data_IF_896944784679
#
_entry.id   IF_896944784679
#
_cell.length_a   1.000
_cell.length_b   1.000
_cell.length_c   1.000
_cell.angle_alpha   90.00
_cell.angle_beta   90.00
_cell.angle_gamma   90.00
#
_symmetry.space_group_name_H-M   'P 1'
#
loop_
_entity.id
_entity.type
_entity.pdbx_description
1 polymer ?
#
# COMPACT_ATOMS: atom_id res chain seq x y z
N UNK A 1 1.89 -7.88 34.09
CA UNK A 1 1.19 -6.38 34.69
C UNK A 1 0.97 -5.59 33.45
N UNK A 2 1.54 -5.64 32.37
CA UNK A 2 1.01 -5.07 30.82
C UNK A 2 0.20 -5.34 29.88
N UNK A 3 -0.30 -6.52 30.44
CA UNK A 3 -0.95 -7.59 29.05
C UNK A 3 -2.67 -7.01 28.78
N UNK A 4 -2.90 -6.06 29.04
CA UNK A 4 -4.21 -4.72 29.30
C UNK A 4 -4.09 -3.87 28.76
N UNK A 5 -2.85 -3.59 27.63
CA UNK A 5 -1.97 -2.50 27.37
C UNK A 5 -0.79 -2.82 26.17
N UNK A 6 -0.28 -3.84 25.99
CA UNK A 6 0.48 -4.87 25.24
C UNK A 6 0.17 -5.45 24.60
N UNK A 7 -0.17 -5.73 23.15
CA UNK A 7 -0.34 -6.90 22.03
C UNK A 7 0.90 -7.06 21.46
N UNK A 8 1.58 -8.32 21.81
CA UNK A 8 2.76 -8.39 21.20
C UNK A 8 2.13 -9.11 19.71
N UNK A 9 3.16 -8.06 18.44
CA UNK A 9 3.51 -9.16 17.13
C UNK A 9 3.60 -9.93 16.57
N UNK A 10 2.80 -11.14 16.29
CA UNK A 10 3.55 -12.27 15.42
C UNK A 10 4.32 -11.94 14.49
N UNK A 11 5.52 -12.17 14.29
CA UNK A 11 6.28 -12.01 12.96
C UNK A 11 6.23 -13.03 11.93
N UNK A 12 5.43 -12.75 10.61
CA UNK A 12 5.21 -13.99 10.00
C UNK A 12 6.30 -14.13 8.72
N UNK A 13 6.74 -15.09 8.29
CA UNK A 13 7.64 -15.43 7.11
C UNK A 13 6.87 -15.72 6.03
N UNK A 14 7.55 -14.71 5.09
CA UNK A 14 6.60 -14.82 3.61
C UNK A 14 7.26 -15.54 2.43
N UNK A 15 8.54 -16.43 3.07
CA UNK A 15 9.42 -16.58 2.09
C UNK A 15 8.55 -17.71 0.50
N UNK A 16 7.56 -18.10 1.06
CA UNK A 16 6.69 -19.15 0.75
C UNK A 16 5.23 -19.29 1.42
N UNK A 17 4.06 -18.78 0.62
CA UNK A 17 2.67 -19.74 1.13
C UNK A 17 2.48 -20.88 2.43
N UNK A 18 3.18 -21.63 2.05
CA UNK A 18 3.30 -22.60 2.89
C UNK A 18 3.43 -22.46 4.59
N UNK A 19 4.83 -21.74 4.15
CA UNK A 19 5.62 -21.36 5.45
C UNK A 19 4.79 -20.53 6.19
N UNK A 20 4.63 -19.30 5.67
CA UNK A 20 3.54 -18.01 5.92
C UNK A 20 2.16 -18.50 6.95
N UNK A 21 1.85 -19.62 6.31
CA UNK A 21 0.46 -20.22 6.65
C UNK A 21 0.41 -20.97 7.86
N UNK A 22 1.54 -21.73 7.88
CA UNK A 22 2.17 -22.54 8.91
C UNK A 22 2.69 -21.95 10.06
N UNK A 23 3.15 -20.37 9.87
CA UNK A 23 3.61 -19.30 11.02
C UNK A 23 2.37 -18.66 11.65
N UNK A 24 0.84 -18.40 10.70
CA UNK A 24 0.35 -17.93 11.19
C UNK A 24 -0.42 -18.68 11.96
N UNK A 25 -1.35 -19.94 11.68
CA UNK A 25 -1.31 -21.11 12.57
C UNK A 25 -1.10 -21.52 14.10
N UNK A 26 0.33 -21.49 13.88
CA UNK A 26 1.11 -21.37 15.14
C UNK A 26 1.25 -20.27 16.07
N UNK A 27 1.22 -18.88 15.19
CA UNK A 27 1.21 -17.61 16.28
C UNK A 27 -0.30 -17.52 16.84
N UNK A 28 -1.17 -18.06 15.91
CA UNK A 28 -2.55 -17.41 16.47
C UNK A 28 -3.08 -18.88 17.28
N UNK A 29 -2.63 -20.04 17.51
CA UNK A 29 -2.62 -21.30 18.55
C UNK A 29 -2.25 -21.09 19.87
N UNK A 30 -0.86 -19.76 19.90
CA UNK A 30 -0.40 -19.26 20.87
C UNK A 30 -1.10 -18.27 21.47
N UNK A 31 -2.46 -17.93 20.71
CA UNK A 31 -3.30 -16.69 20.98
C UNK A 31 -2.77 -15.25 20.67
N UNK A 32 -1.66 -15.17 19.52
CA UNK A 32 -1.73 -14.02 19.43
C UNK A 32 -2.22 -13.61 18.53
N UNK A 33 -3.02 -12.46 18.36
CA UNK A 33 -3.51 -11.73 17.44
C UNK A 33 -3.63 -10.43 16.36
N UNK A 34 -1.87 -9.80 16.74
CA UNK A 34 -1.36 -8.92 15.70
C UNK A 34 -0.68 -9.65 15.06
N UNK A 35 -0.32 -9.18 13.62
CA UNK A 35 0.30 -9.81 12.60
C UNK A 35 1.55 -9.20 11.94
N UNK A 36 2.34 -9.25 11.63
CA UNK A 36 3.60 -7.83 11.37
C UNK A 36 4.16 -9.12 10.00
N UNK A 37 3.79 -8.99 8.57
CA UNK A 37 4.37 -9.80 7.80
C UNK A 37 5.60 -8.95 7.02
N UNK A 38 6.57 -9.84 6.79
CA UNK A 38 7.70 -9.40 5.76
C UNK A 38 7.36 -9.28 4.29
N UNK A 39 7.84 -8.35 3.72
CA UNK A 39 7.70 -7.99 2.26
C UNK A 39 8.84 -7.61 1.59
N UNK A 40 8.74 -7.34 0.24
CA UNK A 40 9.88 -7.54 -0.48
C UNK A 40 10.77 -8.67 -0.70
N UNK A 41 10.30 -10.12 -0.55
CA UNK A 41 11.05 -10.69 -1.26
C UNK A 41 11.91 -10.71 -1.99
N UNK A 42 13.61 -11.18 -1.59
CA UNK A 42 14.59 -11.39 -2.96
C UNK A 42 14.32 -12.91 -3.18
N UNK A 43 13.26 -12.73 -5.02
CA UNK A 43 13.42 -13.73 -5.44
C UNK A 43 14.83 -13.89 -6.62
N UNK A 44 15.60 -14.94 -6.40
CA UNK A 44 16.38 -14.91 -7.99
C UNK A 44 16.10 -15.03 -8.98
N UNK A 45 16.59 -14.23 -10.17
CA UNK A 45 16.31 -14.10 -11.63
C UNK A 45 16.94 -15.38 -11.96
N UNK A 46 16.65 -16.24 -12.36
CA UNK A 46 17.04 -17.88 -12.59
C UNK A 46 17.75 -17.72 -14.08
N UNK A 47 17.59 -16.97 -15.01
CA UNK A 47 18.30 -17.04 -15.87
C UNK A 47 19.63 -16.23 -15.65
N UNK A 48 19.57 -15.32 -14.85
CA UNK A 48 21.25 -14.58 -14.08
C UNK A 48 21.98 -15.40 -13.10
N UNK A 49 21.56 -16.76 -12.68
CA UNK A 49 22.27 -17.55 -11.65
C UNK A 49 23.54 -17.80 -11.69
N UNK A 50 23.66 -18.33 -13.12
CA UNK A 50 25.14 -18.62 -13.87
C UNK A 50 26.08 -17.69 -13.92
N UNK A 51 25.63 -16.69 -13.57
CA UNK A 51 26.69 -15.54 -13.80
C UNK A 51 28.03 -15.27 -13.03
N UNK A 52 28.37 -16.09 -12.53
CA UNK A 52 29.83 -16.59 -11.20
C UNK A 52 28.75 -15.77 -10.13
N UNK A 53 29.72 -15.15 -8.99
CA UNK A 53 29.62 -14.53 -7.98
C UNK A 53 28.53 -13.07 -8.32
N UNK A 54 28.27 -12.86 -9.58
CA UNK A 54 27.32 -11.66 -9.63
C UNK A 54 26.14 -12.39 -9.58
N UNK A 55 25.89 -13.64 -9.65
CA UNK A 55 24.04 -14.32 -9.60
C UNK A 55 23.84 -14.33 -8.55
N UNK A 56 24.30 -13.74 -7.22
CA UNK A 56 24.15 -13.45 -5.90
C UNK A 56 23.02 -12.02 -5.83
N UNK A 57 23.15 -11.45 -6.94
CA UNK A 57 23.07 -9.93 -7.18
C UNK A 57 21.86 -9.98 -7.66
N UNK A 58 21.76 -11.09 -8.75
CA UNK A 58 20.96 -10.91 -9.60
C UNK A 58 19.72 -11.53 -8.78
N UNK A 59 18.74 -10.70 -8.57
CA UNK A 59 17.34 -11.07 -7.57
C UNK A 59 16.38 -9.82 -7.42
N UNK A 60 15.11 -9.93 -7.67
CA UNK A 60 14.72 -8.87 -7.72
C UNK A 60 13.20 -8.99 -6.56
N UNK A 61 12.61 -7.74 -5.83
CA UNK A 61 12.00 -7.52 -4.76
C UNK A 61 10.07 -8.30 -5.11
N UNK A 62 9.80 -8.95 -4.47
CA UNK A 62 8.85 -9.74 -4.61
C UNK A 62 7.18 -8.76 -3.51
N UNK A 63 6.60 -8.21 -3.69
CA UNK A 63 5.84 -7.51 -3.64
C UNK A 63 4.34 -8.49 -3.28
N UNK A 64 4.39 -9.58 -3.53
CA UNK A 64 3.39 -10.23 -2.88
C UNK A 64 1.65 -10.35 -3.62
N UNK A 65 1.80 -9.92 -5.06
CA UNK A 65 0.46 -9.47 -5.55
C UNK A 65 0.74 -9.93 -7.09
N UNK A 66 0.68 -8.59 -7.52
CA UNK A 66 0.87 -8.74 -9.07
C UNK A 66 2.37 -9.53 -9.42
N UNK A 67 2.18 -10.47 -10.09
CA UNK A 67 3.70 -11.35 -10.77
C UNK A 67 4.17 -11.64 -9.71
N UNK A 68 4.02 -11.78 -8.26
CA UNK A 68 4.62 -12.53 -7.41
C UNK A 68 5.34 -14.14 -7.96
N UNK A 69 6.38 -14.66 -7.48
CA UNK A 69 6.87 -16.15 -7.70
C UNK A 69 6.04 -16.82 -7.36
N UNK A 70 4.99 -16.71 -5.84
CA UNK A 70 3.95 -17.37 -5.62
C UNK A 70 2.48 -17.09 -5.47
N UNK A 71 1.35 -17.99 -5.10
CA UNK A 71 0.34 -17.00 -5.42
C UNK A 71 0.16 -17.48 -4.01
N UNK A 72 -0.12 -16.13 -3.31
CA UNK A 72 -0.78 -15.61 -1.72
C UNK A 72 -2.29 -15.77 -1.39
N UNK A 73 -2.87 -15.91 -2.69
CA UNK A 73 -4.42 -16.11 -2.17
C UNK A 73 -4.55 -16.92 -1.31
N UNK A 74 -3.98 -18.33 -0.95
CA UNK A 74 -3.99 -18.92 -0.26
C UNK A 74 -3.71 -18.26 1.88
N UNK A 75 -2.62 -17.65 1.53
CA UNK A 75 -1.91 -17.38 2.50
C UNK A 75 -2.94 -15.79 3.02
N UNK A 76 -3.66 -15.50 2.37
CA UNK A 76 -5.11 -14.12 2.64
C UNK A 76 -6.38 -14.90 2.93
N UNK A 77 -6.72 -16.16 2.45
CA UNK A 77 -7.93 -16.75 3.17
C UNK A 77 -7.47 -17.33 4.53
N UNK A 78 -6.20 -17.65 4.76
CA UNK A 78 -5.70 -18.19 5.82
C UNK A 78 -5.89 -17.07 7.24
N UNK A 79 -5.53 -15.87 6.32
CA UNK A 79 -5.58 -14.41 7.49
C UNK A 79 -7.36 -14.37 7.93
N UNK A 80 -8.01 -14.56 6.82
CA UNK A 80 -9.70 -14.20 7.42
C UNK A 80 -10.06 -15.23 7.90
N UNK A 81 -9.69 -16.74 7.69
CA UNK A 81 -10.06 -17.85 8.53
C UNK A 81 -9.66 -17.78 9.86
N UNK A 82 -8.46 -17.08 10.61
CA UNK A 82 -8.11 -17.22 11.79
C UNK A 82 -8.55 -15.60 12.11
N UNK A 83 -8.93 -14.88 11.34
CA UNK A 83 -9.84 -13.79 12.11
C UNK A 83 -8.67 -12.30 11.86
N UNK A 84 -7.24 -12.79 11.18
CA UNK A 84 -6.23 -11.50 11.73
C UNK A 84 -6.14 -11.09 10.09
N UNK A 85 -5.67 -9.90 10.53
CA UNK A 85 -5.23 -8.42 9.50
C UNK A 85 -3.81 -8.85 9.33
N UNK A 86 -3.33 -8.55 8.17
CA UNK A 86 -1.62 -8.33 7.36
C UNK A 86 -1.38 -7.10 7.76
N UNK A 87 -0.18 -6.63 8.75
CA UNK A 87 0.32 -5.42 8.52
C UNK A 87 1.89 -5.71 8.04
N UNK A 88 2.63 -4.72 7.17
CA UNK A 88 3.27 -4.62 6.67
C UNK A 88 4.41 -3.81 6.71
N UNK A 89 6.02 -4.26 7.38
CA UNK A 89 6.95 -3.17 7.87
C UNK A 89 7.75 -3.94 7.20
N UNK A 90 9.21 -3.07 6.46
CA UNK A 90 10.26 -3.55 5.89
C UNK A 90 10.68 -2.54 5.23
N UNK A 91 11.66 -2.87 4.97
CA UNK A 91 12.54 -1.49 4.15
C UNK A 91 12.93 -1.65 3.39
N UNK A 92 12.80 -0.51 2.62
CA UNK A 92 13.41 -0.73 1.09
C UNK A 92 14.68 -0.61 0.63
N UNK A 93 15.65 0.02 1.95
CA UNK A 93 16.87 0.45 1.94
C UNK A 93 18.03 -0.09 1.53
N UNK A 94 19.09 0.33 0.31
CA UNK A 94 19.47 -0.80 -0.53
C UNK A 94 19.14 -1.08 -1.94
N UNK A 95 17.47 -0.44 -1.96
CA UNK A 95 16.58 -0.99 -3.66
C UNK A 95 16.30 0.33 -4.28
N UNK A 96 16.34 0.48 -5.48
CA UNK A 96 15.81 1.55 -6.22
C UNK A 96 17.14 2.59 -6.06
N UNK A 97 16.97 3.88 -6.02
CA UNK A 97 17.79 4.91 -5.72
C UNK A 97 18.41 5.07 -4.19
N UNK A 98 17.72 4.22 -3.48
CA UNK A 98 18.65 4.33 -1.91
C UNK A 98 19.73 3.45 -1.30
N UNK A 99 20.56 4.08 -2.39
CA UNK A 99 22.09 3.27 -2.20
C UNK A 99 23.01 4.50 -2.33
N UNK A 100 22.91 5.25 -1.47
CA UNK A 100 24.16 6.33 -1.10
C UNK A 100 25.10 5.14 -0.21
N UNK A 101 26.00 5.47 -0.47
CA UNK A 101 26.82 4.35 0.23
C UNK A 101 27.96 5.05 1.32
N UNK A 102 27.12 6.59 1.42
CA UNK A 102 27.69 7.23 2.89
C UNK A 102 26.69 8.09 3.58
N UNK A 103 25.49 8.46 3.10
CA UNK A 103 24.72 8.68 3.56
C UNK A 103 23.16 8.52 4.16
N UNK A 104 23.39 8.16 5.41
CA UNK A 104 22.02 7.37 6.14
C UNK A 104 20.53 8.03 5.53
N UNK A 105 20.83 9.50 6.14
CA UNK A 105 19.04 9.74 5.49
C UNK A 105 18.58 9.79 4.16
N UNK A 106 19.54 10.12 3.52
CA UNK A 106 19.32 9.79 1.90
C UNK A 106 18.56 8.51 1.56
N UNK A 107 19.03 7.12 2.39
CA UNK A 107 18.75 6.04 1.86
C UNK A 107 17.46 5.59 2.80
N UNK A 108 17.36 6.43 4.14
CA UNK A 108 16.37 6.41 5.23
C UNK A 108 14.85 6.80 4.99
N UNK A 109 15.27 8.44 4.45
CA UNK A 109 14.15 9.12 3.78
C UNK A 109 12.81 8.36 3.24
N UNK A 110 11.62 7.70 3.45
CA UNK A 110 10.72 7.49 2.73
C UNK A 110 10.85 6.07 2.45
N UNK A 111 12.09 5.27 3.20
CA UNK A 111 12.28 3.61 2.43
C UNK A 111 11.07 2.94 3.12
N UNK A 112 10.35 3.00 4.22
CA UNK A 112 9.10 2.13 4.41
C UNK A 112 8.20 3.35 3.69
N UNK A 113 7.35 4.05 3.34
CA UNK A 113 6.85 4.62 2.12
C UNK A 113 7.20 3.86 0.93
N UNK A 114 8.39 4.13 0.40
CA UNK A 114 8.00 3.57 -1.26
C UNK A 114 8.47 1.51 -0.78
N UNK A 115 8.56 0.54 0.21
CA UNK A 115 8.35 -0.48 0.49
C UNK A 115 7.00 -0.76 0.34
N UNK A 116 5.70 -0.11 1.20
CA UNK A 116 4.30 0.08 1.74
C UNK A 116 3.96 0.15 0.28
N UNK A 117 4.18 1.33 -0.38
CA UNK A 117 3.89 1.53 -1.69
C UNK A 117 3.43 0.48 -2.89
N UNK A 118 4.91 -0.35 -3.11
CA UNK A 118 5.09 -1.63 -3.91
C UNK A 118 4.14 -2.63 -3.46
N UNK A 119 4.04 -2.90 -2.13
CA UNK A 119 3.22 -3.93 -1.82
C UNK A 119 1.57 -3.33 -2.33
N UNK A 120 1.02 -2.44 -1.48
CA UNK A 120 -0.13 -1.98 -1.76
C UNK A 120 -0.68 -1.28 -3.06
N UNK A 121 0.19 -1.39 -3.89
CA UNK A 121 0.15 -1.35 -5.58
C UNK A 121 0.06 -2.52 -5.67
N UNK A 122 0.35 -3.90 -6.02
CA UNK A 122 0.87 -4.93 -6.07
C UNK A 122 -0.46 -5.62 -5.38
N UNK A 123 -0.65 -5.21 -4.14
CA UNK A 123 -2.36 -6.22 -3.94
C UNK A 123 -3.30 -5.45 -4.87
N UNK A 124 -3.47 -4.53 -5.15
CA UNK A 124 -4.48 -3.62 -5.88
C UNK A 124 -4.58 -3.85 -7.36
N UNK A 125 -3.38 -3.93 -7.74
CA UNK A 125 -3.63 -4.15 -9.77
C UNK A 125 -3.23 -5.63 -9.71
N UNK A 126 -2.60 -6.84 -8.56
CA UNK A 126 -3.18 -8.37 -8.71
C UNK A 126 -4.12 -8.58 -8.43
N UNK A 127 -5.36 -7.69 -8.14
CA UNK A 127 -6.71 -7.97 -8.17
C UNK A 127 -7.55 -8.49 -6.45
N UNK A 128 -6.26 -8.44 -5.77
CA UNK A 128 -6.42 -9.08 -4.12
C UNK A 128 -7.48 -8.41 -3.53
N UNK A 129 -7.61 -7.31 -3.69
CA UNK A 129 -9.09 -6.63 -2.78
C UNK A 129 -10.62 -6.75 -3.42
N UNK A 130 -10.23 -7.07 -4.46
CA UNK A 130 -11.63 -7.54 -5.66
C UNK A 130 -11.62 -9.00 -4.94
N UNK A 131 -10.47 -10.23 -4.79
CA UNK A 131 -11.30 -11.29 -4.52
C UNK A 131 -11.39 -11.70 -2.77
N UNK A 132 -10.94 -10.61 -2.22
CA UNK A 132 -11.04 -10.57 -0.55
C UNK A 132 -11.39 -9.39 -0.09
N UNK A 133 -12.62 -8.92 -0.48
CA UNK A 133 -13.02 -7.61 -0.05
C UNK A 133 -12.85 -7.47 1.14
N UNK A 134 -13.56 -8.82 2.23
CA UNK A 134 -13.00 -8.40 3.84
C UNK A 134 -12.23 -8.07 4.43
N UNK A 135 -10.72 -8.56 3.30
CA UNK A 135 -9.42 -8.54 4.34
C UNK A 135 -9.10 -7.07 3.92
N UNK A 136 -8.16 -7.00 5.12
CA UNK A 136 -7.88 -5.53 5.27
C UNK A 136 -6.11 -5.29 5.40
N UNK A 137 -5.31 -4.43 5.19
CA UNK A 137 -3.77 -4.64 4.95
C UNK A 137 -3.68 -3.03 5.40
N UNK A 138 -2.33 -2.88 6.28
CA UNK A 138 -1.84 -1.85 7.07
C UNK A 138 -0.76 -1.97 6.65
N UNK A 139 0.40 -0.71 6.37
CA UNK A 139 1.74 -0.61 5.94
C UNK A 139 2.40 0.37 6.99
N UNK A 140 2.74 0.00 7.25
CA UNK A 140 3.42 0.52 9.24
C UNK A 140 5.01 1.76 8.61
N UNK A 141 5.24 2.51 9.17
CA UNK A 141 5.93 3.80 9.62
C UNK A 141 5.80 4.32 8.09
N UNK A 142 5.41 4.37 7.25
CA UNK A 142 5.46 4.48 5.44
C UNK A 142 4.80 6.17 5.44
N UNK A 143 3.98 6.50 6.80
CA UNK A 143 2.88 7.89 6.66
C UNK A 143 1.98 7.19 5.72
N UNK A 144 1.24 8.81 5.52
CA UNK A 144 -0.15 8.16 4.41
C UNK A 144 -0.12 8.94 3.38
N UNK A 145 1.09 9.99 2.97
CA UNK A 145 1.29 10.97 1.85
C UNK A 145 1.34 9.97 0.59
N UNK A 146 2.42 9.21 1.00
CA UNK A 146 2.47 7.97 -0.61
C UNK A 146 0.72 7.51 -1.21
N UNK A 147 0.34 6.95 -0.20
CA UNK A 147 -1.06 6.61 -0.21
C UNK A 147 -1.85 7.50 -0.92
N UNK A 148 -2.32 8.73 -0.29
CA UNK A 148 -3.11 9.38 -0.98
C UNK A 148 -2.55 9.99 -2.42
N UNK A 149 -1.48 9.83 -2.62
CA UNK A 149 -0.97 10.00 -4.02
C UNK A 149 -1.10 9.05 -4.95
N UNK A 150 -0.86 7.83 -4.16
CA UNK A 150 -1.04 6.30 -5.34
C UNK A 150 -2.35 6.02 -5.47
N UNK A 151 -3.15 6.24 -4.78
CA UNK A 151 -5.00 6.26 -4.53
C UNK A 151 -5.52 7.06 -5.60
N UNK A 152 -4.68 8.72 -5.74
CA UNK A 152 -5.17 9.71 -6.71
C UNK A 152 -4.63 9.31 -8.46
N UNK A 153 -3.34 8.77 -7.95
CA UNK A 153 -2.61 8.25 -9.54
C UNK A 153 -3.44 6.98 -9.72
N UNK A 154 -3.96 5.83 -9.34
CA UNK A 154 -4.58 4.72 -9.64
C UNK A 154 -5.66 5.41 -10.46
N UNK A 155 -6.60 6.34 -9.76
CA UNK A 155 -7.33 6.92 -10.79
C UNK A 155 -7.54 7.34 -12.13
N UNK A 156 -6.27 8.12 -12.05
CA UNK A 156 -6.20 9.12 -12.75
C UNK A 156 -5.02 8.12 -14.07
N UNK A 157 -4.57 7.14 -13.74
CA UNK A 157 -4.11 6.29 -14.74
C UNK A 157 -5.39 5.51 -15.54
N UNK A 158 -6.35 4.90 -14.20
CA UNK A 158 -7.66 3.90 -14.79
C UNK A 158 -8.15 4.51 -16.21
N UNK A 159 -8.53 5.93 -15.95
CA UNK A 159 -9.18 6.86 -16.91
C UNK A 159 -8.33 6.86 -18.51
N UNK A 160 -7.15 6.82 -17.91
CA UNK A 160 -6.00 6.42 -19.28
C UNK A 160 -5.61 5.15 -20.06
N UNK A 161 -6.17 4.50 -19.33
CA UNK A 161 -5.79 2.81 -19.26
C UNK A 161 -6.52 1.79 -19.32
N UNK A 162 -7.91 2.46 -19.21
CA UNK A 162 -8.73 1.11 -19.56
C UNK A 162 -9.32 0.79 -20.53
N UNK A 163 -9.81 -0.38 -20.90
CA UNK A 163 -9.63 -1.04 -21.97
C UNK A 163 -10.46 -0.22 -23.31
N UNK A 164 -11.11 1.05 -22.98
CA UNK A 164 -11.59 2.13 -23.50
C UNK A 164 -10.91 3.15 -23.86
N UNK A 165 -9.74 3.62 -22.69
CA UNK A 165 -8.96 4.67 -23.09
C UNK A 165 -7.81 4.36 -23.91
N UNK A 166 -7.79 2.93 -24.01
CA UNK A 166 -6.28 2.24 -24.59
C UNK A 166 -5.81 2.77 -25.99
N UNK A 167 -7.52 2.55 -27.03
CA UNK A 167 -7.56 3.28 -27.99
C UNK A 167 -7.41 4.37 -28.25
N UNK A 168 -6.97 6.02 -27.33
CA UNK A 168 -6.63 7.07 -27.59
C UNK A 168 -5.36 7.00 -27.52
N UNK A 169 -4.35 6.17 -26.57
CA UNK A 169 -2.92 5.59 -26.17
C UNK A 169 -2.03 4.99 -27.49
N UNK A 170 -3.10 4.62 -28.58
CA UNK A 170 -2.88 2.96 -29.39
C UNK A 170 -1.55 3.69 -30.56
N UNK A 171 -0.37 3.54 -30.66
CA UNK A 171 0.53 4.15 -31.53
C UNK A 171 0.07 3.52 -33.35
N UNK A 172 -0.29 2.87 -33.42
CA UNK A 172 -1.55 2.38 -34.53
C UNK A 172 -2.15 3.67 -34.98
N UNK A 173 -2.59 4.77 -34.39
CA UNK A 173 -3.53 5.76 -34.40
C UNK A 173 -2.63 7.24 -34.60
N UNK A 174 -1.34 7.08 -34.91
CA UNK A 174 -0.54 8.36 -35.23
C UNK A 174 -0.45 8.46 -36.36
N UNK A 175 -1.01 9.47 -36.61
CA UNK A 175 -0.63 9.60 -37.95
C UNK A 175 1.51 10.59 -38.20
N UNK A 176 2.34 9.54 -38.39
CA UNK A 176 3.34 10.23 -38.84
C UNK A 176 3.77 10.87 -39.65
N UNK A 177 3.24 10.77 -40.86
CA UNK A 177 2.88 12.22 -41.78
C UNK A 177 2.75 13.37 -41.56
N UNK A 178 1.73 13.52 -40.86
CA UNK A 178 1.25 14.94 -40.78
C UNK A 178 1.87 15.08 -39.71
N UNK A 179 2.49 14.49 -38.22
CA UNK A 179 3.52 14.73 -37.28
C UNK A 179 4.84 15.36 -37.84
N UNK A 180 5.08 14.72 -39.07
CA UNK A 180 6.42 14.83 -39.44
C UNK A 180 5.77 16.47 -40.66
N UNK A 181 5.39 16.50 -40.63
CA UNK A 181 5.23 18.07 -41.59
C UNK A 181 4.53 18.92 -40.86
N UNK A 182 4.45 19.04 -39.62
CA UNK A 182 4.39 19.48 -38.47
C UNK A 182 5.38 20.22 -38.08
N UNK A 183 6.68 18.82 -37.70
CA UNK A 183 7.94 19.24 -37.98
C UNK A 183 8.41 19.89 -38.31
N UNK A 184 8.73 19.66 -39.82
CA UNK A 184 9.57 20.66 -40.79
C UNK A 184 8.80 21.94 -40.68
N UNK A 185 7.42 21.87 -40.84
CA UNK A 185 6.75 23.74 -40.52
C UNK A 185 6.54 24.41 -39.97
N UNK A 186 7.15 23.82 -38.21
CA UNK A 186 7.06 24.47 -36.94
C UNK A 186 8.17 24.30 -36.50
N UNK A 187 9.01 23.14 -36.56
CA UNK A 187 10.14 22.72 -35.53
C UNK A 187 11.64 23.84 -35.97
N UNK A 188 11.94 23.83 -34.95
CA UNK A 188 13.53 24.73 -34.67
C UNK A 188 14.60 23.87 -35.61
N UNK A 189 15.68 24.55 -36.38
CA UNK A 189 16.47 24.01 -36.95
C UNK A 189 17.28 22.75 -36.58
N UNK A 190 17.18 22.49 -35.06
CA UNK A 190 17.94 21.43 -34.69
C UNK A 190 17.31 20.27 -34.48
N UNK A 191 15.89 20.59 -34.35
CA UNK A 191 14.77 19.31 -34.40
C UNK A 191 14.62 18.70 -35.68
N UNK A 192 14.44 19.68 -36.73
CA UNK A 192 14.26 19.30 -38.28
C UNK A 192 15.14 18.42 -38.72
N UNK A 193 16.80 18.85 -38.08
CA UNK A 193 17.59 17.75 -38.49
C UNK A 193 17.62 16.31 -38.04
N UNK A 194 17.08 16.21 -37.27
CA UNK A 194 16.40 14.57 -36.49
C UNK A 194 15.38 13.90 -36.77
N UNK A 195 14.49 14.59 -37.54
CA UNK A 195 13.40 13.96 -37.99
C UNK A 195 12.55 13.00 -38.37
N UNK A 196 13.73 12.54 -39.20
CA UNK A 196 13.74 11.27 -40.02
C UNK A 196 13.98 10.00 -39.05
N UNK A 197 14.68 10.48 -37.40
CA UNK A 197 14.55 9.88 -36.34
C UNK A 197 13.04 9.55 -35.90
N UNK A 198 12.25 10.33 -36.33
CA UNK A 198 10.44 9.89 -35.53
C UNK A 198 10.24 8.54 -36.16
N UNK A 199 10.41 8.00 -36.91
CA UNK A 199 10.65 6.61 -36.92
C UNK A 199 10.83 5.83 -35.94
N UNK A 200 12.11 5.59 -35.39
CA UNK A 200 12.29 5.01 -34.61
C UNK A 200 11.72 5.89 -33.25
N UNK A 201 11.13 7.00 -32.67
CA UNK A 201 10.01 7.04 -31.44
C UNK A 201 9.46 5.83 -31.48
N UNK A 202 8.54 5.27 -32.78
CA UNK A 202 7.65 4.32 -32.46
C UNK A 202 8.26 3.42 -32.05
N UNK A 203 9.60 2.61 -31.97
CA UNK A 203 10.01 1.89 -31.47
C UNK A 203 9.80 2.12 -29.67
N UNK A 204 10.35 3.34 -29.25
CA UNK A 204 10.45 3.76 -28.26
C UNK A 204 9.19 4.14 -27.95
N UNK A 205 7.94 4.08 -28.22
CA UNK A 205 6.41 3.52 -27.66
C UNK A 205 5.75 2.61 -27.36
N UNK A 206 7.35 1.33 -27.85
CA UNK A 206 7.32 0.15 -27.81
C UNK A 206 5.93 -0.73 -28.75
N UNK A 207 6.47 -1.90 -29.14
CA UNK A 207 5.77 -3.06 -29.92
C UNK A 207 4.55 -3.65 -29.07
N UNK A 208 4.68 -3.50 -27.43
CA UNK A 208 3.95 -4.28 -26.65
C UNK A 208 2.43 -3.87 -27.10
N UNK A 209 1.59 -4.57 -27.51
CA UNK A 209 0.14 -4.46 -27.88
C UNK A 209 -0.29 -4.14 -26.12
N UNK A 210 -1.35 -3.40 -26.18
CA UNK A 210 -1.95 -2.12 -25.29
C UNK A 210 -2.66 -3.56 -23.94
N UNK A 211 -2.48 -3.67 -23.49
CA UNK A 211 -2.84 -4.55 -22.16
C UNK A 211 -3.31 -3.60 -21.51
N UNK A 212 -4.92 -4.29 -20.26
CA UNK A 212 -5.57 -3.62 -19.47
C UNK A 212 -4.47 -3.98 -18.15
N UNK A 213 -3.81 -3.08 -17.95
CA UNK A 213 -3.34 -3.05 -17.03
C UNK A 213 -3.91 -3.02 -15.40
N UNK A 214 -5.67 -3.58 -15.32
CA UNK A 214 -6.33 -3.07 -14.49
C UNK A 214 -7.47 -4.32 -14.50
N UNK A 215 -7.18 -5.26 -15.36
CA UNK A 215 -8.27 -6.42 -15.79
C UNK A 215 -8.29 -6.96 -14.44
N UNK A 216 -7.27 -7.49 -13.72
CA UNK A 216 -7.78 -8.27 -12.23
C UNK A 216 -8.61 -7.60 -11.03
N UNK A 217 -8.78 -6.30 -11.23
CA UNK A 217 -9.32 -5.42 -10.91
C UNK A 217 -11.16 -5.65 -11.03
N UNK A 218 -11.12 -5.79 -12.17
CA UNK A 218 -12.52 -6.03 -13.07
C UNK A 218 -13.31 -4.42 -12.34
N UNK A 219 -12.81 -3.60 -12.88
CA UNK A 219 -13.10 -1.93 -12.43
C UNK A 219 -14.01 -1.30 -13.82
N UNK A 220 -15.05 -1.18 -13.57
CA UNK A 220 -15.82 -1.05 -14.26
C UNK A 220 -16.39 0.52 -14.76
N UNK A 221 -16.02 1.20 -13.61
CA UNK A 221 -15.77 2.89 -13.37
C UNK A 221 -14.76 3.60 -12.87
N UNK A 222 -14.37 4.49 -12.45
CA UNK A 222 -13.44 4.85 -11.62
C UNK A 222 -13.62 5.05 -10.51
N UNK A 223 -15.56 5.39 -10.27
CA UNK A 223 -16.01 5.53 -8.33
C UNK A 223 -16.06 3.80 -7.77
N UNK A 224 -15.68 2.83 -8.30
CA UNK A 224 -15.31 1.28 -7.89
C UNK A 224 -14.03 1.37 -7.54
N UNK A 225 -12.81 2.34 -7.25
CA UNK A 225 -12.08 2.15 -7.03
C UNK A 225 -12.14 2.63 -5.81
N UNK A 226 -12.49 3.41 -4.63
CA UNK A 226 -12.78 3.68 -3.31
C UNK A 226 -12.93 2.38 -2.93
N UNK A 227 -14.08 1.47 -3.31
CA UNK A 227 -14.58 0.42 -3.11
C UNK A 227 -13.46 -0.67 -2.73
N UNK A 228 -12.25 -0.64 -3.78
CA UNK A 228 -11.61 -1.66 -3.73
C UNK A 228 -9.88 -1.47 -2.92
N UNK A 229 -10.07 0.28 -2.74
CA UNK A 229 -9.05 0.78 -2.14
C UNK A 229 -8.92 0.82 -0.16
N UNK A 230 -9.68 2.20 -0.21
CA UNK A 230 -10.50 2.61 0.94
C UNK A 230 -10.82 1.94 2.25
N UNK A 231 -11.93 0.67 1.38
CA UNK A 231 -12.30 -0.18 2.25
C UNK A 231 -11.33 -1.44 3.02
N UNK A 232 -10.12 -1.77 1.90
CA UNK A 232 -9.07 -2.41 2.51
C UNK A 232 -7.72 -1.86 2.92
N UNK A 233 -7.46 -0.90 2.34
CA UNK A 233 -6.10 -0.36 2.72
C UNK A 233 -5.80 1.12 4.33
N UNK A 234 -4.98 0.68 4.80
CA UNK A 234 -4.92 1.32 5.92
C UNK A 234 -3.20 1.77 6.43
N UNK A 235 -2.55 2.72 6.97
CA UNK A 235 -1.48 3.49 6.24
C UNK A 235 -1.07 3.84 8.19
N UNK A 236 0.07 3.36 8.23
CA UNK A 236 0.60 3.78 9.99
C UNK A 236 1.61 5.12 9.88
N UNK A 237 1.39 6.28 10.38
CA UNK A 237 1.80 7.23 10.15
C UNK A 237 2.09 7.91 12.05
N UNK A 238 3.67 8.43 11.77
CA UNK A 238 3.73 8.66 13.11
C UNK A 238 3.13 10.05 13.78
N UNK A 239 3.10 10.57 14.72
CA UNK A 239 2.55 11.31 15.61
C UNK A 239 2.26 12.56 15.31
N UNK A 240 3.56 13.02 14.61
CA UNK A 240 3.89 14.80 14.98
C UNK A 240 3.97 15.27 13.25
N UNK A 241 3.65 14.03 12.32
CA UNK A 241 3.88 14.00 10.42
C UNK A 241 1.98 15.35 10.38
N UNK A 242 2.78 16.29 10.00
CA UNK A 242 2.07 17.16 9.23
C UNK A 242 0.74 16.71 7.56
N UNK A 243 1.75 15.70 7.31
CA UNK A 243 0.99 14.81 5.67
C UNK A 243 0.13 14.28 6.65
N UNK A 244 -0.08 13.91 7.78
CA UNK A 244 -1.34 12.97 8.39
C UNK A 244 -2.88 13.75 7.63
N UNK A 245 -2.59 14.67 7.57
CA UNK A 245 -4.04 15.63 7.34
C UNK A 245 -4.29 15.31 6.35
N UNK A 246 -3.43 14.80 5.72
CA UNK A 246 -4.00 14.85 3.71
C UNK A 246 -4.98 13.26 3.49
N UNK A 247 -4.97 12.63 4.55
CA UNK A 247 -5.84 11.40 4.41
C UNK A 247 -7.33 11.73 4.88
N UNK A 248 -7.39 13.20 5.80
CA UNK A 248 -8.53 13.00 6.32
C UNK A 248 -9.29 14.69 5.37
N UNK A 249 -8.45 15.24 4.66
CA UNK A 249 -9.27 16.06 3.94
C UNK A 249 -9.92 15.90 2.41
N UNK A 250 -11.07 16.15 2.65
CA UNK A 250 -12.11 15.52 1.36
C UNK A 250 -11.91 16.41 -0.24
N UNK A 251 -11.03 17.77 0.18
CA UNK A 251 -10.51 18.44 -0.85
C UNK A 251 -9.65 18.46 -1.86
N UNK A 252 -8.74 17.03 -1.15
CA UNK A 252 -7.54 16.69 -1.88
C UNK A 252 -7.52 15.54 -2.40
N UNK A 253 -8.39 14.67 -1.60
CA UNK A 253 -8.64 13.12 -2.02
C UNK A 253 -10.34 12.72 -3.15
N UNK A 254 -9.63 12.15 -4.29
CA UNK A 254 -10.80 12.44 -5.14
C UNK A 254 -11.72 11.46 -4.59
N UNK A 255 -13.07 11.94 -5.06
CA UNK A 255 -14.32 11.01 -4.24
C UNK A 255 -14.56 12.00 -2.71
N UNK A 256 -13.86 12.18 -2.78
CA UNK A 256 -14.01 13.25 -1.09
C UNK A 256 -13.77 12.41 -0.06
N UNK A 257 -13.29 11.08 -0.46
CA UNK A 257 -12.89 10.14 0.67
C UNK A 257 -11.62 10.22 1.90
N UNK A 258 -12.17 10.02 3.15
CA UNK A 258 -11.26 9.90 3.86
C UNK A 258 -10.19 8.56 4.06
N UNK A 259 -8.98 8.54 4.24
CA UNK A 259 -7.98 7.28 3.81
C UNK A 259 -8.11 7.29 5.28
N UNK A 260 -7.55 6.06 5.88
CA UNK A 260 -7.04 5.16 7.21
C UNK A 260 -5.73 5.10 7.64
N UNK A 261 -5.66 6.38 7.97
CA UNK A 261 -4.64 6.86 9.27
C UNK A 261 -4.59 6.05 9.93
N UNK A 262 -3.48 5.39 10.49
CA UNK A 262 -2.90 4.92 11.81
C UNK A 262 -2.26 5.49 12.14
N UNK A 263 -2.44 6.24 13.90
CA UNK A 263 -1.55 6.82 14.58
C UNK A 263 -0.27 5.37 15.47
N UNK A 264 1.36 5.40 14.69
CA UNK A 264 2.22 4.96 14.73
C UNK A 264 2.87 5.75 16.21
N UNK A 265 3.71 5.09 17.01
CA UNK A 265 4.04 5.79 18.06
C UNK A 265 5.98 5.71 18.28
N UNK A 266 6.14 4.52 17.06
CA UNK A 266 7.72 3.77 17.18
C UNK A 266 8.49 3.92 18.25
N UNK A 267 8.08 3.80 19.62
CA UNK A 267 8.36 4.39 20.77
C UNK A 267 10.21 2.99 21.05
N UNK A 268 11.03 3.69 20.76
CA UNK A 268 12.19 3.28 20.43
C UNK A 268 13.30 3.80 19.89
N UNK A 269 12.30 4.18 18.79
CA UNK A 269 13.55 4.91 17.78
C UNK A 269 13.77 6.14 17.78
N UNK A 270 14.94 7.41 17.05
CA UNK A 270 15.48 7.91 16.95
C UNK A 270 14.87 9.32 17.10
N UNK A 271 13.18 9.30 16.99
CA UNK A 271 12.37 10.54 16.68
C UNK A 271 11.63 10.83 18.03
N UNK A 272 11.45 9.83 18.76
CA UNK A 272 10.90 9.68 20.52
C UNK A 272 11.96 9.68 21.26
N UNK A 273 12.36 11.15 21.80
CA UNK A 273 13.31 11.47 22.95
C UNK A 273 12.13 10.61 24.46
N UNK A 274 10.72 11.13 24.34
CA UNK A 274 10.12 11.08 25.47
C UNK A 274 8.66 10.56 25.38
N UNK A 275 8.39 9.34 25.49
CA UNK A 275 7.21 8.34 25.75
C UNK A 275 5.95 8.84 26.09
N UNK A 276 6.26 10.19 26.78
CA UNK A 276 4.89 10.62 26.99
C UNK A 276 4.43 11.83 26.24
N UNK A 277 5.12 12.20 24.84
CA UNK A 277 4.74 13.37 24.70
C UNK A 277 4.47 12.93 23.35
N UNK A 278 4.10 11.60 22.98
CA UNK A 278 3.76 10.83 21.81
C UNK A 278 2.31 11.71 21.29
N UNK A 279 1.39 11.37 21.97
CA UNK A 279 -0.09 11.61 22.01
C UNK A 279 -0.06 13.34 21.89
N UNK A 280 0.30 13.89 22.89
CA UNK A 280 0.73 15.54 22.76
C UNK A 280 1.14 15.92 21.70
N UNK A 281 2.53 15.33 20.94
CA UNK A 281 2.13 16.14 19.46
C UNK A 281 1.79 15.48 18.52
N UNK A 282 0.45 14.62 18.54
CA UNK A 282 -0.48 13.91 17.97
C UNK A 282 -1.37 15.37 17.86
N UNK A 283 -1.80 15.49 18.89
CA UNK A 283 -2.61 16.70 19.11
C UNK A 283 -2.19 18.06 18.45
N UNK A 284 -1.08 18.36 18.26
CA UNK A 284 -1.18 19.69 17.83
C UNK A 284 -1.21 19.95 16.36
N UNK A 285 -1.92 18.83 15.69
CA UNK A 285 -2.41 18.82 14.54
C UNK A 285 -4.03 19.11 14.10
N UNK A 286 -4.65 19.07 15.65
CA UNK A 286 -5.59 19.84 16.29
C UNK A 286 -5.77 20.92 16.15
N UNK A 287 -4.86 21.58 17.28
CA UNK A 287 -4.26 22.64 17.66
C UNK A 287 -3.80 23.66 16.71
N UNK A 288 -3.21 23.36 15.40
CA UNK A 288 -2.89 23.74 14.56
C UNK A 288 -4.12 23.93 13.29
N UNK A 289 -4.93 23.51 13.73
CA UNK A 289 -6.79 23.51 12.84
C UNK A 289 -6.14 22.29 12.15
N UNK A 290 -5.36 22.25 12.14
CA UNK A 290 -4.93 20.73 10.60
C UNK A 290 -6.15 19.60 10.42
N UNK A 291 -6.33 18.84 11.32
CA UNK A 291 -7.06 18.25 11.79
C UNK A 291 -8.52 19.05 12.54
N UNK A 292 -9.63 18.45 12.36
CA UNK A 292 -10.94 18.36 13.63
C UNK A 292 -10.98 17.52 14.54
N UNK A 293 -11.42 17.47 15.43
CA UNK A 293 -11.87 16.71 16.85
C UNK A 293 -12.15 15.20 16.69
N UNK A 294 -12.91 14.96 15.43
CA UNK A 294 -13.35 13.64 14.98
C UNK A 294 -11.97 12.85 13.94
N UNK A 295 -12.00 13.99 13.43
CA UNK A 295 -10.41 13.17 12.30
C UNK A 295 -9.48 12.78 13.24
N UNK A 296 -9.16 13.57 14.36
CA UNK A 296 -7.93 13.38 15.06
C UNK A 296 -8.56 12.00 16.16
N UNK A 297 -9.81 11.54 16.52
CA UNK A 297 -10.31 10.51 17.10
C UNK A 297 -9.95 9.57 16.19
N UNK A 298 -10.52 9.65 14.76
CA UNK A 298 -10.43 8.30 13.91
C UNK A 298 -8.60 7.78 13.96
N UNK A 299 -7.93 8.94 13.62
CA UNK A 299 -6.78 8.87 13.71
C UNK A 299 -6.08 8.05 14.93
N UNK A 300 -6.46 8.28 16.04
CA UNK A 300 -5.19 7.88 17.29
C UNK A 300 -6.42 6.41 17.82
N UNK A 301 -7.35 6.32 17.59
CA UNK A 301 -8.63 5.13 18.08
C UNK A 301 -9.19 4.91 17.01
N UNK A 302 -9.91 5.33 16.30
CA UNK A 302 -11.05 4.66 15.66
C UNK A 302 -10.66 4.31 14.35
N UNK A 303 -9.57 4.48 13.64
CA UNK A 303 -8.96 3.53 12.06
C UNK A 303 -8.16 2.72 13.41
N UNK A 304 -7.81 2.23 14.30
CA UNK A 304 -7.22 0.98 14.86
C UNK A 304 -8.68 -0.08 15.27
N UNK A 305 -9.46 0.58 15.64
CA UNK A 305 -10.70 -0.07 16.15
C UNK A 305 -11.20 -0.62 15.10
N UNK A 306 -11.54 0.00 13.90
CA UNK A 306 -12.11 -0.46 12.51
C UNK A 306 -11.27 -1.54 12.26
N UNK A 307 -10.09 -1.18 12.01
CA UNK A 307 -8.53 -2.15 11.23
C UNK A 307 -8.90 -3.56 11.95
N UNK A 308 -8.32 -3.74 13.21
CA UNK A 308 -8.29 -4.77 14.17
C UNK A 308 -9.70 -5.76 14.12
N UNK A 309 -10.44 -4.64 15.24
CA UNK A 309 -11.40 -4.84 15.59
C UNK A 309 -12.90 -5.82 14.88
N UNK A 310 -13.12 -4.77 13.42
CA UNK A 310 -13.45 -5.13 12.36
C UNK A 310 -13.38 -6.76 11.82
N UNK A 311 -11.72 -7.28 11.60
CA UNK A 311 -11.85 -8.61 11.54
C UNK A 311 -11.83 -9.42 12.34
N UNK A 312 -11.35 -9.29 13.88
CA UNK A 312 -11.73 -10.20 15.43
C UNK A 312 -12.84 -9.39 16.10
N UNK A 313 -13.78 -9.43 16.53
CA UNK A 313 -14.69 -8.86 17.41
C UNK A 313 -13.86 -8.19 18.76
N UNK A 314 -13.21 -9.71 19.31
CA UNK A 314 -12.65 -10.01 20.32
C UNK A 314 -11.59 -9.95 20.58
N UNK A 315 -10.60 -8.74 19.72
CA UNK A 315 -8.98 -8.57 19.53
C UNK A 315 -8.45 -7.53 20.29
N UNK A 316 -9.85 -6.56 21.29
CA UNK A 316 -9.71 -5.97 22.25
C UNK A 316 -10.21 -6.34 23.67
N UNK A 317 -10.41 -7.87 23.98
CA UNK A 317 -10.44 -9.18 24.95
C UNK A 317 -9.74 -8.26 25.94
N UNK A 318 -9.74 -8.24 27.28
CA UNK A 318 -9.05 -8.11 27.91
C UNK A 318 -7.81 -6.90 27.99
N UNK A 319 -8.49 -5.89 27.31
CA UNK A 319 -7.90 -4.57 27.22
C UNK A 319 -7.69 -3.71 27.72
N UNK A 320 -7.47 -2.51 28.18
CA UNK A 320 -8.19 -0.80 29.32
C UNK A 320 -8.77 -0.35 28.34
N UNK A 321 -9.06 -0.88 26.51
CA UNK A 321 -10.20 -0.23 25.94
C UNK A 321 -11.28 -1.06 25.26
N UNK A 322 -11.22 -1.97 25.96
CA UNK A 322 -12.22 -3.04 25.85
C UNK A 322 -13.80 -2.67 25.27
N UNK A 323 -14.65 -2.09 26.59
CA UNK A 323 -15.77 -1.22 26.42
C UNK A 323 -15.65 -0.25 25.73
N UNK A 324 -14.90 0.46 25.09
CA UNK A 324 -14.64 1.67 24.39
C UNK A 324 -14.70 1.24 22.87
N UNK A 325 -13.33 0.43 22.36
CA UNK A 325 -13.68 -0.35 21.15
C UNK A 325 -14.78 -1.23 20.95
N UNK A 326 -15.55 -1.90 21.99
CA UNK A 326 -17.14 -2.58 21.68
C UNK A 326 -18.34 -1.96 21.26
N UNK A 327 -18.47 -0.48 21.68
CA UNK A 327 -19.13 0.58 21.50
C UNK A 327 -18.81 1.35 20.50
N UNK A 328 -17.83 1.40 20.09
CA UNK A 328 -17.24 2.13 18.61
C UNK A 328 -17.93 0.93 17.71
N UNK A 329 -17.33 -0.30 17.75
CA UNK A 329 -17.98 -1.21 16.88
C UNK A 329 -19.14 -1.30 16.63
N UNK A 330 -20.04 -1.16 17.70
CA UNK A 330 -21.80 -1.45 17.48
C UNK A 330 -22.06 -0.22 16.98
N UNK A 331 -21.59 1.42 17.09
CA UNK A 331 -22.02 2.00 16.45
C UNK A 331 -21.33 2.20 15.08
N UNK A 332 -20.33 1.79 14.39
CA UNK A 332 -19.91 2.10 13.02
C UNK A 332 -20.66 1.44 11.96
N UNK A 333 -21.35 -0.09 12.79
CA UNK A 333 -22.49 -0.59 11.71
C UNK A 333 -21.80 -2.07 10.89
N UNK A 334 -20.14 -2.02 12.00
CA UNK A 334 -19.27 -3.23 11.34
C UNK A 334 -19.85 -4.59 12.18
N UNK A 335 -20.83 -5.06 11.60
CA UNK A 335 -21.32 -6.19 12.20
C UNK A 335 -20.99 -7.10 11.39
N UNK A 336 -20.61 -8.26 12.15
CA UNK A 336 -19.85 -9.25 12.10
C UNK A 336 -20.74 -9.70 11.44
N UNK A 337 -20.00 -10.58 10.34
CA UNK A 337 -20.56 -11.19 9.58
C UNK A 337 -20.24 -12.64 9.81
N UNK A 338 -20.82 -13.11 11.46
CA UNK A 338 -20.99 -14.07 11.86
C UNK A 338 -21.38 -15.45 11.12
N UNK A 339 -20.31 -16.39 10.36
CA UNK A 339 -20.47 -17.57 10.04
C UNK A 339 -22.22 -17.97 9.90
N UNK A 340 -22.61 -17.81 9.04
CA UNK A 340 -23.75 -18.94 8.98
C UNK A 340 -23.65 -19.93 8.32
N UNK A 341 -23.25 -21.17 9.58
CA UNK A 341 -23.00 -22.13 8.67
C UNK A 341 -24.51 -22.96 8.44
N UNK A 342 -24.87 -23.08 7.58
CA UNK A 342 -25.36 -25.39 6.66
C UNK A 342 -24.95 -25.29 6.17
#
# INVERSE_FOLDING_TARGET
GVGDRLIPAACIPMHTPAEAIEELEFATGLGLRAMMMTSLMRRSIKAAQHNGESGRYANWPDALGLESEYDYDPVWAKCLALRVVPTFHSASQGLGTRVSYSNFVYNHIGHFAAAGEAVCKSLFLGGVTRRFPALKFAFLEGGVGWACMLYSDLISHWKKRNPAALDNTNPAHLDVEALTAYFRRYGTAPLAKHIDQLESLRHLLGDIEPADDFARCGIARAEDIPNLFVNNFYFGCEADDPVNTWAFNPGVNPYRVKLHALMGSDIGHFDIIEMTDVLAEAYELVERRQLNEDDFRDFVFGNAVRFWGGANPDFFKGTAIERQAAEYLAKSGVVSHSAAGE
#
